data_IF_588988014105
#
_entry.id   IF_588988014105
#
_cell.length_a   1.000
_cell.length_b   1.000
_cell.length_c   1.000
_cell.angle_alpha   90.00
_cell.angle_beta   90.00
_cell.angle_gamma   90.00
#
_symmetry.space_group_name_H-M   'P 1'
#
loop_
_entity.id
_entity.type
_entity.pdbx_description
1 polymer ?
#
# COMPACT_ATOMS: atom_id res chain seq x y z
N UNK A 1 -45.24 -80.97 -33.09
CA UNK A 1 -46.23 -80.61 -34.45
C UNK A 1 -47.47 -79.46 -33.20
N UNK A 2 -47.45 -78.47 -33.21
CA UNK A 2 -48.23 -77.42 -32.80
C UNK A 2 -49.31 -77.28 -31.21
N UNK A 3 -49.26 -75.80 -30.60
CA UNK A 3 -49.14 -74.80 -30.64
C UNK A 3 -48.78 -74.02 -29.06
N UNK A 4 -48.30 -73.20 -28.67
CA UNK A 4 -48.41 -73.01 -27.30
C UNK A 4 -49.30 -71.53 -27.67
N UNK A 5 -50.65 -71.54 -26.57
CA UNK A 5 -51.47 -70.22 -26.09
C UNK A 5 -50.76 -69.65 -25.07
N UNK A 6 -50.77 -68.01 -25.10
CA UNK A 6 -50.96 -66.96 -24.12
C UNK A 6 -50.16 -66.38 -23.89
N UNK A 7 -50.27 -64.72 -24.13
CA UNK A 7 -50.14 -63.54 -23.53
C UNK A 7 -50.04 -63.66 -22.11
N UNK A 8 -49.45 -62.68 -21.46
CA UNK A 8 -49.72 -61.51 -20.28
C UNK A 8 -48.50 -60.29 -20.09
N UNK A 9 -48.98 -59.41 -20.52
CA UNK A 9 -47.48 -58.42 -20.11
C UNK A 9 -47.72 -58.04 -19.03
N UNK A 10 -46.08 -57.30 -19.07
CA UNK A 10 -45.52 -57.42 -17.30
C UNK A 10 -45.02 -55.78 -17.64
N UNK A 11 -45.78 -55.15 -16.48
CA UNK A 11 -45.29 -53.76 -16.54
C UNK A 11 -43.36 -53.69 -16.24
N UNK A 12 -42.96 -52.99 -16.85
CA UNK A 12 -41.46 -52.53 -16.16
C UNK A 12 -42.02 -51.56 -14.78
N UNK A 13 -41.17 -51.33 -14.05
CA UNK A 13 -41.05 -50.53 -12.36
C UNK A 13 -39.65 -50.45 -12.74
N UNK A 14 -38.91 -49.07 -13.27
CA UNK A 14 -37.76 -48.37 -12.90
C UNK A 14 -38.05 -48.03 -11.74
N UNK A 15 -36.97 -48.48 -11.54
CA UNK A 15 -36.24 -48.31 -9.99
C UNK A 15 -35.21 -47.06 -10.49
N UNK A 16 -35.57 -45.66 -9.77
CA UNK A 16 -34.70 -44.53 -9.33
C UNK A 16 -33.93 -44.82 -8.55
N UNK A 17 -32.40 -44.95 -8.79
CA UNK A 17 -31.37 -44.60 -7.81
C UNK A 17 -30.48 -44.17 -8.03
N UNK A 18 -30.75 -42.77 -6.58
CA UNK A 18 -30.19 -41.58 -6.89
C UNK A 18 -28.21 -41.92 -6.87
N UNK A 19 -27.30 -41.36 -7.64
CA UNK A 19 -26.16 -40.94 -7.53
C UNK A 19 -26.00 -39.75 -6.82
N UNK A 20 -25.20 -39.54 -6.22
CA UNK A 20 -24.74 -38.87 -5.03
C UNK A 20 -23.76 -37.97 -6.25
N UNK A 21 -24.39 -36.53 -5.90
CA UNK A 21 -23.14 -36.09 -6.60
C UNK A 21 -21.59 -35.58 -6.03
N UNK A 22 -21.04 -35.72 -6.83
CA UNK A 22 -19.38 -35.62 -6.77
C UNK A 22 -18.99 -33.91 -7.29
N UNK A 23 -19.27 -33.55 -6.10
CA UNK A 23 -19.17 -32.22 -6.04
C UNK A 23 -17.29 -32.34 -6.23
N UNK A 24 -17.06 -31.94 -7.90
CA UNK A 24 -15.50 -31.41 -7.52
C UNK A 24 -15.45 -30.37 -7.08
N UNK A 25 -14.45 -30.37 -6.02
CA UNK A 25 -13.82 -29.43 -5.34
C UNK A 25 -12.45 -29.18 -6.07
N UNK A 26 -12.37 -28.04 -6.59
CA UNK A 26 -11.48 -27.59 -7.31
C UNK A 26 -10.74 -27.00 -6.06
N UNK A 27 -9.26 -27.45 -6.06
CA UNK A 27 -8.39 -26.80 -5.13
C UNK A 27 -8.03 -25.96 -6.01
N UNK A 28 -7.36 -24.56 -5.30
CA UNK A 28 -6.74 -23.57 -6.09
C UNK A 28 -5.48 -24.15 -6.57
N UNK A 29 -5.29 -24.91 -7.61
CA UNK A 29 -4.09 -25.27 -8.38
C UNK A 29 -3.33 -24.10 -8.65
N UNK A 30 -2.33 -23.99 -7.73
CA UNK A 30 -0.87 -23.34 -8.19
C UNK A 30 -0.26 -23.60 -9.59
N UNK A 31 -0.56 -23.20 -10.16
CA UNK A 31 0.77 -23.37 -11.34
C UNK A 31 1.83 -22.49 -10.46
N UNK A 32 2.79 -23.25 -10.64
CA UNK A 32 4.52 -22.34 -9.86
C UNK A 32 4.11 -21.45 -8.93
N UNK A 33 3.70 -22.08 -7.54
CA UNK A 33 3.45 -21.51 -6.66
C UNK A 33 2.77 -19.26 -7.23
N UNK A 34 1.96 -19.47 -8.15
CA UNK A 34 0.89 -18.39 -8.56
C UNK A 34 -0.53 -18.61 -8.41
N UNK A 35 -0.85 -17.78 -7.52
CA UNK A 35 -2.45 -17.67 -7.33
C UNK A 35 -3.20 -16.52 -8.03
N UNK A 36 -4.26 -16.57 -8.52
CA UNK A 36 -5.03 -15.78 -9.05
C UNK A 36 -6.54 -15.63 -8.86
N UNK A 37 -7.20 -14.50 -8.54
CA UNK A 37 -8.44 -14.93 -7.63
C UNK A 37 -8.85 -13.61 -8.37
N UNK A 38 -10.29 -13.70 -9.10
CA UNK A 38 -11.37 -13.03 -9.73
C UNK A 38 -12.26 -12.81 -8.92
N UNK A 39 -12.62 -11.37 -8.37
CA UNK A 39 -13.49 -11.15 -7.22
C UNK A 39 -14.89 -10.24 -8.03
N UNK A 40 -15.93 -11.19 -7.15
CA UNK A 40 -17.21 -10.78 -7.69
C UNK A 40 -18.56 -11.52 -7.79
N UNK A 41 -19.39 -11.28 -8.30
CA UNK A 41 -20.52 -12.18 -8.70
C UNK A 41 -20.70 -12.42 -10.51
N UNK A 42 -20.24 -11.58 -11.52
CA UNK A 42 -19.85 -11.93 -12.47
C UNK A 42 -19.75 -13.06 -13.02
N UNK A 43 -18.85 -12.82 -14.48
CA UNK A 43 -18.23 -14.33 -15.19
C UNK A 43 -17.03 -14.01 -14.74
N UNK A 44 -16.19 -15.05 -14.44
CA UNK A 44 -14.69 -15.27 -14.32
C UNK A 44 -14.01 -15.46 -15.48
N UNK A 45 -12.92 -14.40 -15.42
CA UNK A 45 -11.92 -14.08 -16.15
C UNK A 45 -11.10 -15.53 -16.75
N UNK A 46 -10.65 -15.86 -17.68
CA UNK A 46 -10.39 -17.52 -18.02
C UNK A 46 -8.29 -17.43 -17.40
N UNK A 47 -8.12 -18.32 -16.75
CA UNK A 47 -6.74 -18.75 -15.53
C UNK A 47 -6.93 -17.79 -14.48
N UNK A 48 -8.76 -17.32 -13.97
CA UNK A 48 -8.62 -16.93 -12.46
C UNK A 48 -9.60 -17.95 -12.40
N UNK A 49 -9.36 -17.64 -10.50
CA UNK A 49 -9.95 -18.10 -9.68
C UNK A 49 -11.61 -17.28 -9.02
N UNK A 50 -12.72 -17.66 -9.36
CA UNK A 50 -13.64 -16.80 -9.02
C UNK A 50 -13.78 -17.02 -7.06
N UNK A 51 -14.45 -15.60 -7.18
CA UNK A 51 -14.59 -15.22 -5.54
C UNK A 51 -15.85 -14.43 -5.18
N UNK A 52 -16.42 -15.27 -5.14
CA UNK A 52 -17.81 -14.63 -4.64
C UNK A 52 -17.50 -13.89 -3.04
N UNK A 53 -18.45 -12.65 -2.83
CA UNK A 53 -18.36 -12.39 -1.64
C UNK A 53 -19.57 -12.88 -0.71
N UNK A 54 -20.09 -14.28 -1.32
CA UNK A 54 -20.70 -15.21 -0.11
C UNK A 54 -19.86 -16.58 0.09
N UNK A 55 -18.59 -16.27 -0.64
CA UNK A 55 -17.54 -17.63 -0.27
C UNK A 55 -17.12 -17.73 0.64
N UNK A 56 -17.51 -18.28 2.04
CA UNK A 56 -17.07 -18.84 3.15
C UNK A 56 -15.79 -19.11 3.12
N UNK A 57 -14.76 -19.07 3.71
CA UNK A 57 -13.21 -19.47 3.76
C UNK A 57 -13.57 -21.15 4.11
N UNK A 58 -13.01 -22.34 3.10
CA UNK A 58 -12.88 -23.52 3.54
C UNK A 58 -11.78 -24.25 3.71
N UNK A 59 -11.20 -24.87 4.91
CA UNK A 59 -9.78 -25.51 4.82
C UNK A 59 -9.69 -26.17 3.69
N UNK A 60 -10.36 -27.19 3.15
CA UNK A 60 -10.20 -28.36 2.18
C UNK A 60 -9.70 -27.58 0.51
N UNK A 61 -10.51 -26.20 0.56
CA UNK A 61 -10.26 -25.64 -1.09
C UNK A 61 -9.38 -24.50 -0.26
N UNK A 62 -8.93 -24.11 0.63
CA UNK A 62 -7.87 -23.57 0.67
C UNK A 62 -7.98 -21.82 0.95
N UNK A 63 -9.20 -21.35 0.62
CA UNK A 63 -9.40 -19.75 0.49
C UNK A 63 -10.65 -19.48 0.54
N UNK A 64 -11.29 -18.21 1.32
CA UNK A 64 -12.30 -17.90 0.90
C UNK A 64 -12.70 -16.71 2.05
N UNK A 65 -13.69 -16.23 2.84
CA UNK A 65 -13.76 -14.62 3.18
C UNK A 65 -14.51 -15.51 4.77
N UNK A 66 -13.43 -14.89 5.78
CA UNK A 66 -13.70 -15.11 6.92
C UNK A 66 -15.48 -14.76 7.61
N UNK A 67 -15.90 -14.04 6.96
CA UNK A 67 -17.37 -13.15 7.57
C UNK A 67 -17.99 -12.91 6.53
N UNK A 68 -18.37 -14.01 5.40
CA UNK A 68 -18.91 -13.47 4.33
C UNK A 68 -20.39 -12.70 4.26
N UNK A 69 -21.35 -12.99 5.71
CA UNK A 69 -22.10 -11.75 6.02
C UNK A 69 -21.22 -10.11 5.82
N UNK A 70 -20.18 -10.16 5.91
CA UNK A 70 -20.19 -8.42 5.68
C UNK A 70 -19.22 -8.37 4.71
N UNK A 71 -19.36 -9.16 3.77
CA UNK A 71 -19.13 -9.07 2.03
C UNK A 71 -20.32 -8.22 0.86
N UNK A 72 -20.42 -8.31 0.42
CA UNK A 72 -21.28 -8.18 -0.89
C UNK A 72 -20.68 -7.65 -2.62
N UNK A 73 -21.26 -8.52 -3.21
CA UNK A 73 -20.82 -8.14 -4.33
C UNK A 73 -21.40 -7.24 -5.02
N UNK A 74 -20.60 -6.15 -5.52
CA UNK A 74 -20.80 -5.33 -6.57
C UNK A 74 -20.27 -5.30 -7.95
N UNK A 75 -20.79 -4.58 -8.89
CA UNK A 75 -19.89 -4.01 -10.51
C UNK A 75 -19.14 -3.09 -10.27
N UNK A 76 -18.38 -3.03 -10.92
CA UNK A 76 -16.91 -1.96 -11.43
C UNK A 76 -16.92 -1.60 -12.67
N UNK A 77 -16.39 -0.33 -12.71
CA UNK A 77 -16.73 0.18 -14.12
C UNK A 77 -15.41 -0.43 -15.40
N UNK A 78 -13.88 -0.85 -14.72
CA UNK A 78 -13.67 -1.74 -15.50
C UNK A 78 -13.75 -2.91 -16.29
N UNK A 79 -12.97 -3.06 -16.78
CA UNK A 79 -13.25 -4.18 -17.67
C UNK A 79 -12.38 -5.84 -17.66
N UNK A 80 -12.96 -6.88 -18.09
CA UNK A 80 -12.43 -8.22 -17.53
C UNK A 80 -12.08 -8.63 -15.85
N UNK A 81 -11.58 -8.78 -15.50
CA UNK A 81 -11.25 -8.72 -13.96
C UNK A 81 -11.72 -7.68 -12.98
N UNK A 82 -11.15 -6.42 -13.89
CA UNK A 82 -12.03 -5.24 -13.32
C UNK A 82 -13.96 -4.41 -13.50
N UNK A 83 -14.35 -5.82 -14.30
CA UNK A 83 -15.58 -5.46 -14.32
C UNK A 83 -16.75 -5.68 -12.99
N UNK A 84 -15.81 -6.58 -12.31
CA UNK A 84 -16.93 -6.32 -10.88
C UNK A 84 -15.95 -6.91 -9.69
N UNK A 85 -16.87 -6.82 -8.92
CA UNK A 85 -15.78 -6.42 -7.57
C UNK A 85 -16.33 -7.37 -6.36
N UNK A 86 -15.86 -7.39 -5.00
CA UNK A 86 -16.31 -7.30 -3.88
C UNK A 86 -16.65 -6.06 -2.84
N UNK A 87 -17.01 -5.95 -2.15
CA UNK A 87 -17.17 -4.74 -0.92
C UNK A 87 -17.01 -5.30 0.34
N UNK A 88 -15.93 -4.68 1.04
CA UNK A 88 -15.84 -5.11 2.50
C UNK A 88 -16.83 -4.04 2.81
N UNK A 89 -18.09 -4.72 3.92
CA UNK A 89 -18.72 -3.65 4.48
C UNK A 89 -18.22 -3.69 6.26
N UNK A 90 -17.59 -4.41 6.73
CA UNK A 90 -16.33 -3.67 7.83
C UNK A 90 -15.06 -4.13 7.77
N UNK A 91 -14.90 -3.01 8.29
CA UNK A 91 -13.28 -2.70 7.83
C UNK A 91 -12.27 -2.22 8.93
N UNK A 92 -11.19 -1.51 9.00
CA UNK A 92 -10.11 -1.57 9.84
C UNK A 92 -9.12 -2.64 9.75
N UNK A 93 -7.67 -2.44 10.25
CA UNK A 93 -6.29 -3.49 10.29
C UNK A 93 -6.81 -4.66 10.83
N UNK A 94 -7.43 -4.18 11.92
CA UNK A 94 -7.67 -5.78 13.28
C UNK A 94 -9.37 -6.15 12.80
N UNK A 95 -9.60 -6.22 11.93
CA UNK A 95 -10.83 -6.68 11.64
C UNK A 95 -10.32 -8.00 11.05
N UNK A 96 -11.52 -8.81 11.06
CA UNK A 96 -11.57 -9.84 11.40
C UNK A 96 -12.57 -10.41 9.57
N UNK A 97 -12.79 -9.36 8.74
CA UNK A 97 -13.18 -9.38 7.78
C UNK A 97 -12.63 -9.78 6.46
N UNK A 98 -11.57 -10.60 6.45
CA UNK A 98 -10.85 -11.05 5.56
C UNK A 98 -10.94 -12.07 4.41
N UNK A 99 -10.48 -11.27 3.55
CA UNK A 99 -10.17 -12.70 2.32
C UNK A 99 -8.93 -13.91 3.11
N UNK A 100 -8.91 -14.96 3.16
CA UNK A 100 -8.15 -16.04 3.58
C UNK A 100 -7.97 -16.53 2.73
N UNK A 101 -6.51 -17.35 2.37
CA UNK A 101 -5.86 -17.78 1.80
C UNK A 101 -5.03 -18.59 2.19
N UNK A 102 -4.72 -19.90 2.04
CA UNK A 102 -3.90 -20.96 2.53
C UNK A 102 -2.78 -21.03 1.51
N UNK A 103 -1.01 -20.81 2.04
CA UNK A 103 -0.02 -20.23 1.59
C UNK A 103 1.03 -21.08 2.07
N UNK A 104 1.74 -22.00 1.89
CA UNK A 104 3.09 -22.40 2.17
C UNK A 104 3.81 -21.00 3.00
N UNK A 105 4.75 -21.63 3.88
CA UNK A 105 5.76 -20.08 4.60
C UNK A 105 6.52 -19.92 3.44
N UNK A 106 6.68 -18.40 3.39
CA UNK A 106 7.31 -18.18 2.19
C UNK A 106 7.22 -16.33 1.96
N UNK A 107 7.84 -16.05 0.98
CA UNK A 107 7.97 -14.56 1.10
C UNK A 107 6.75 -14.39 -0.01
N UNK A 108 5.98 -13.75 -0.37
CA UNK A 108 4.95 -13.35 -1.86
C UNK A 108 4.89 -12.20 -2.21
N UNK A 109 5.00 -11.53 -3.52
CA UNK A 109 4.46 -10.52 -3.99
C UNK A 109 2.75 -10.48 -4.44
N UNK A 110 2.22 -9.43 -3.73
CA UNK A 110 1.05 -9.63 -3.84
C UNK A 110 0.53 -8.45 -4.55
N UNK A 111 -0.45 -8.75 -5.56
CA UNK A 111 -0.55 -7.57 -6.65
C UNK A 111 -2.23 -7.16 -7.04
N UNK A 112 -2.30 -5.92 -6.13
CA UNK A 112 -4.50 -5.56 -5.58
C UNK A 112 -4.52 -5.05 -7.40
N UNK A 113 -5.98 -5.16 -7.55
CA UNK A 113 -6.63 -4.71 -8.19
C UNK A 113 -8.15 -4.13 -7.29
N UNK A 114 -8.14 -2.69 -7.08
CA UNK A 114 -9.19 -2.60 -6.54
C UNK A 114 -10.51 -2.45 -7.31
N UNK A 115 -11.54 -2.49 -6.90
CA UNK A 115 -12.88 -2.10 -7.89
C UNK A 115 -13.04 -0.51 -8.07
N UNK A 116 -14.97 -0.22 -7.79
CA UNK A 116 -14.91 1.39 -7.94
C UNK A 116 -14.28 2.01 -6.33
N UNK A 117 -13.33 2.75 -6.51
CA UNK A 117 -12.56 2.90 -5.13
C UNK A 117 -12.68 5.00 -5.53
N UNK A 118 -13.04 5.45 -4.18
CA UNK A 118 -12.16 6.91 -4.24
C UNK A 118 -11.04 7.01 -3.51
N UNK A 119 -10.70 6.20 -2.49
CA UNK A 119 -9.38 6.35 -2.13
C UNK A 119 -9.48 5.32 -0.51
N UNK A 120 -8.81 4.41 -1.02
CA UNK A 120 -8.91 2.76 0.16
C UNK A 120 -7.34 2.33 0.53
N UNK A 121 -7.30 2.01 1.43
CA UNK A 121 -6.17 0.81 1.72
C UNK A 121 -5.67 -0.11 1.22
N UNK A 122 -4.87 -0.76 1.52
CA UNK A 122 -4.55 -2.88 1.75
C UNK A 122 -4.25 -2.69 3.01
N UNK A 123 -5.11 -3.85 3.29
CA UNK A 123 -4.19 -4.03 4.85
C UNK A 123 -4.25 -5.80 4.94
N UNK A 124 -3.17 -5.96 5.34
CA UNK A 124 -2.87 -7.86 5.62
C UNK A 124 -2.18 -7.65 6.77
N UNK A 125 -2.51 -8.76 7.48
CA UNK A 125 -1.70 -9.44 8.67
C UNK A 125 -1.81 -8.19 9.77
N UNK A 126 -3.06 -7.86 9.76
CA UNK A 126 -3.01 -6.86 11.25
C UNK A 126 -2.44 -5.26 10.82
N UNK A 127 -2.00 -5.20 9.46
CA UNK A 127 -1.82 -4.13 9.93
C UNK A 127 -1.63 -3.47 7.92
N UNK A 128 -1.51 -1.80 7.67
CA UNK A 128 -1.35 -1.18 6.24
C UNK A 128 -0.07 -2.04 5.75
N UNK A 129 -0.88 -2.38 4.96
CA UNK A 129 0.21 -2.67 3.23
C UNK A 129 0.68 -1.54 1.96
N UNK A 130 -0.81 -1.23 2.08
CA UNK A 130 -0.55 -0.02 1.03
C UNK A 130 -1.43 0.93 1.34
N UNK A 131 -1.52 2.21 1.61
CA UNK A 131 -1.58 3.39 1.60
C UNK A 131 -2.64 4.30 0.78
N UNK A 132 -4.04 4.38 0.36
CA UNK A 132 -4.46 5.53 0.03
C UNK A 132 -4.49 5.44 -2.10
N UNK A 133 -4.49 3.91 -1.77
CA UNK A 133 -4.86 3.80 -3.41
C UNK A 133 -6.21 4.77 -3.76
N UNK A 134 -6.28 5.50 -5.14
CA UNK A 134 -7.66 6.50 -5.48
C UNK A 134 -8.03 5.69 -7.12
N UNK A 135 -9.04 5.86 -7.10
CA UNK A 135 -9.65 6.24 -9.08
C UNK A 135 -9.62 4.50 -9.18
N UNK A 136 -11.20 4.50 -9.69
CA UNK A 136 -11.60 3.15 -10.05
C UNK A 136 -10.24 2.05 -10.68
N UNK A 137 -10.40 0.99 -10.25
CA UNK A 137 -9.50 0.17 -11.16
C UNK A 137 -8.16 0.27 -10.45
N UNK A 138 -7.71 0.63 -9.78
CA UNK A 138 -6.64 1.22 -9.12
C UNK A 138 -5.60 -0.06 -8.65
N UNK A 139 -4.70 -0.09 -9.06
CA UNK A 139 -3.24 -1.20 -8.79
C UNK A 139 -1.97 -0.69 -8.18
N UNK A 140 -1.86 -1.47 -7.56
CA UNK A 140 -0.34 -1.36 -6.52
C UNK A 140 -0.10 -2.99 -5.95
N UNK A 141 1.06 -3.42 -6.06
CA UNK A 141 1.74 -4.38 -5.23
C UNK A 141 2.41 -3.72 -4.44
N UNK A 142 2.73 -5.39 -3.40
CA UNK A 142 3.62 -5.29 -2.18
C UNK A 142 4.34 -6.67 -2.10
N UNK A 143 5.43 -6.77 -1.25
CA UNK A 143 5.75 -8.08 -0.36
C UNK A 143 5.75 -8.44 0.64
N UNK A 144 5.18 -9.47 0.99
CA UNK A 144 4.66 -9.63 2.53
C UNK A 144 5.57 -11.19 2.84
N UNK A 145 5.66 -11.55 4.21
CA UNK A 145 6.13 -12.66 4.17
C UNK A 145 5.00 -13.58 4.77
N UNK A 146 4.58 -14.59 4.63
CA UNK A 146 3.47 -15.47 4.71
C UNK A 146 4.34 -16.68 6.00
N UNK A 147 3.78 -16.85 7.19
CA UNK A 147 4.75 -17.10 8.33
C UNK A 147 3.83 -18.46 9.13
N UNK A 148 3.15 -18.10 9.45
CA UNK A 148 1.69 -19.23 9.53
C UNK A 148 0.75 -19.69 8.95
N UNK A 149 1.35 -20.29 7.48
CA UNK A 149 0.29 -20.81 6.70
C UNK A 149 -0.96 -20.62 5.91
N UNK A 150 -0.97 -18.98 6.30
CA UNK A 150 -2.17 -17.88 6.06
C UNK A 150 -1.56 -16.62 5.66
N UNK A 151 -2.32 -16.00 4.38
CA UNK A 151 -2.44 -14.69 4.27
C UNK A 151 -4.06 -14.40 4.49
N UNK A 152 -4.20 -12.98 5.47
CA UNK A 152 -5.15 -12.50 5.47
C UNK A 152 -5.59 -11.16 4.92
N UNK A 153 -6.33 -11.09 4.32
CA UNK A 153 -6.00 -9.42 4.09
C UNK A 153 -7.37 -8.94 3.51
N UNK A 154 -7.45 -7.95 4.00
CA UNK A 154 -8.99 -6.73 3.68
C UNK A 154 -8.42 -5.65 2.78
N UNK A 155 -9.25 -4.89 2.18
CA UNK A 155 -9.39 -3.26 1.81
C UNK A 155 -10.38 -2.89 2.78
N UNK A 156 -9.24 -1.58 2.90
CA UNK A 156 -9.75 -1.11 4.28
C UNK A 156 -9.93 0.57 4.48
N UNK A 157 -10.30 1.45 4.90
CA UNK A 157 -10.55 2.57 5.40
C UNK A 157 -8.74 3.71 4.57
N UNK A 158 -9.03 4.17 3.39
CA UNK A 158 -8.07 5.57 3.19
C UNK A 158 -9.31 6.75 3.33
N UNK A 159 -10.61 7.12 3.20
CA UNK A 159 -11.11 7.69 3.38
C UNK A 159 -12.72 7.71 3.74
N UNK A 160 -12.89 8.07 5.17
CA UNK A 160 -14.14 7.61 5.76
C UNK A 160 -15.32 7.83 5.35
N UNK A 161 -16.00 6.56 5.01
CA UNK A 161 -17.33 6.37 4.91
C UNK A 161 -17.56 6.12 3.23
N UNK A 162 -16.32 6.17 2.50
CA UNK A 162 -15.93 5.28 1.08
C UNK A 162 -16.43 3.91 1.13
N UNK A 163 -16.64 3.27 0.03
CA UNK A 163 -16.41 2.45 -0.29
C UNK A 163 -15.20 1.58 -1.03
N UNK A 164 -15.15 -0.04 -0.27
CA UNK A 164 -13.84 -0.30 0.02
C UNK A 164 -14.21 -1.89 -0.95
N UNK A 165 -13.75 -1.74 -2.16
CA UNK A 165 -13.70 -2.78 -3.09
C UNK A 165 -12.28 -3.90 -3.39
N UNK A 166 -12.65 -4.78 -3.50
CA UNK A 166 -11.54 -5.89 -4.22
C UNK A 166 -11.85 -6.16 -5.51
N UNK A 167 -11.41 -6.31 -6.51
CA UNK A 167 -11.83 -7.01 -8.13
C UNK A 167 -10.79 -8.30 -8.30
N UNK A 168 -9.70 -7.65 -8.23
CA UNK A 168 -8.68 -8.98 -8.58
C UNK A 168 -7.33 -8.72 -7.31
N UNK A 169 -7.24 -10.32 -7.01
CA UNK A 169 -5.69 -10.33 -6.29
C UNK A 169 -4.71 -11.39 -7.38
N UNK A 170 -3.29 -10.94 -7.33
CA UNK A 170 -2.57 -12.30 -7.83
C UNK A 170 -1.27 -12.10 -6.53
N UNK A 171 -1.53 -13.53 -6.80
CA UNK A 171 -0.36 -14.07 -5.76
C UNK A 171 0.86 -14.51 -5.96
N UNK A 172 2.18 -14.30 -5.78
CA UNK A 172 3.34 -15.03 -6.23
C UNK A 172 4.23 -15.63 -5.34
N UNK A 173 4.60 -16.55 -5.16
CA UNK A 173 6.02 -16.70 -4.47
C UNK A 173 6.78 -15.91 -4.90
N UNK A 174 7.56 -15.55 -4.25
CA UNK A 174 9.25 -14.81 -4.49
C UNK A 174 10.57 -15.85 -3.89
N UNK A 175 10.08 -16.36 -2.64
CA UNK A 175 11.34 -17.21 -2.40
C UNK A 175 10.47 -18.18 -0.78
N UNK A 176 10.97 -19.63 -0.78
CA UNK A 176 10.72 -20.58 0.40
C UNK A 176 11.12 -19.46 1.47
N UNK A 177 11.46 -18.80 1.92
CA UNK A 177 12.01 -18.25 3.27
C UNK A 177 11.14 -16.89 3.34
N UNK A 178 10.83 -17.09 4.77
CA UNK A 178 9.65 -15.97 4.96
C UNK A 178 10.17 -15.00 5.65
N UNK A 179 11.15 -14.15 4.96
CA UNK A 179 11.71 -13.00 5.21
C UNK A 179 11.67 -12.08 4.34
N UNK A 180 11.62 -10.90 4.62
CA UNK A 180 11.02 -9.93 3.56
C UNK A 180 12.86 -9.36 3.02
N UNK A 181 12.61 -9.18 1.76
CA UNK A 181 13.81 -8.47 0.95
C UNK A 181 14.37 -7.26 1.76
N UNK A 182 15.37 -6.27 1.52
CA UNK A 182 16.27 -5.24 2.36
C UNK A 182 15.34 -4.36 1.73
N UNK A 183 14.67 -3.11 2.74
CA UNK A 183 13.09 -2.00 2.08
C UNK A 183 13.88 -1.25 2.77
N UNK A 184 13.55 0.04 1.82
CA UNK A 184 13.46 1.68 2.55
C UNK A 184 11.76 1.70 2.46
N UNK A 185 11.71 1.79 3.53
CA UNK A 185 10.39 2.35 4.64
C UNK A 185 10.03 4.05 4.29
N UNK A 186 9.19 4.80 3.36
CA UNK A 186 8.80 5.92 3.69
C UNK A 186 8.00 6.67 4.43
N UNK A 187 8.03 7.31 5.33
CA UNK A 187 7.46 7.60 6.31
C UNK A 187 6.88 9.43 5.92
N UNK A 188 6.02 9.76 5.82
CA UNK A 188 5.39 11.59 5.26
C UNK A 188 3.71 12.24 5.28
N UNK A 189 3.51 12.67 4.57
CA UNK A 189 2.49 14.07 4.14
C UNK A 189 2.35 13.66 2.72
N UNK A 190 1.33 14.84 2.02
CA UNK A 190 0.55 14.92 0.91
C UNK A 190 2.18 15.08 -0.32
N UNK A 191 3.41 15.94 0.05
CA UNK A 191 4.54 15.96 -0.62
C UNK A 191 5.34 14.58 -0.78
N UNK A 192 5.08 14.05 0.01
CA UNK A 192 5.67 12.69 0.11
C UNK A 192 5.07 11.30 -0.62
N UNK A 193 3.69 11.14 -0.41
CA UNK A 193 2.82 10.05 -0.80
C UNK A 193 2.58 9.57 -1.90
N UNK A 194 2.36 8.21 -2.32
CA UNK A 194 2.17 8.04 -3.55
C UNK A 194 0.47 8.43 -4.03
N UNK A 195 0.35 8.65 -5.06
CA UNK A 195 -0.79 9.01 -6.12
C UNK A 195 -0.97 8.16 -7.35
N UNK A 196 -2.34 7.90 -7.60
CA UNK A 196 -2.27 6.86 -8.26
C UNK A 196 -3.04 7.44 -9.86
N UNK A 197 -3.11 7.29 -10.87
CA UNK A 197 -1.78 5.93 -11.26
C UNK A 197 -0.65 6.32 -11.29
N UNK A 198 0.34 5.37 -10.26
CA UNK A 198 1.72 5.72 -9.73
C UNK A 198 2.26 6.03 -10.94
N UNK A 199 2.23 5.57 -12.50
CA UNK A 199 3.47 6.23 -13.12
C UNK A 199 2.80 7.18 -14.25
N UNK A 200 1.80 7.93 -13.76
CA UNK A 200 1.23 8.60 -15.05
C UNK A 200 0.26 9.95 -13.69
N UNK A 201 0.30 9.96 -12.32
CA UNK A 201 0.06 10.70 -11.59
C UNK A 201 0.27 12.25 -12.37
N UNK A 202 -0.97 13.27 -12.13
CA UNK A 202 -0.43 14.78 -12.29
C UNK A 202 0.65 15.18 -11.32
N UNK A 203 0.02 15.64 -9.89
CA UNK A 203 0.54 15.18 -8.44
C UNK A 203 1.44 13.90 -8.23
N UNK A 204 2.53 14.42 -7.12
CA UNK A 204 3.20 13.06 -6.75
C UNK A 204 3.70 13.54 -5.58
N UNK A 205 4.35 12.82 -4.54
CA UNK A 205 5.42 13.18 -3.65
C UNK A 205 6.81 12.42 -3.99
N UNK A 206 7.47 12.84 -3.27
CA UNK A 206 8.74 12.62 -3.75
C UNK A 206 8.73 11.05 -3.59
N UNK A 207 8.88 11.01 -2.38
CA UNK A 207 8.63 9.17 -2.11
C UNK A 207 8.53 8.45 -3.05
N UNK A 208 7.03 8.43 -3.73
CA UNK A 208 6.94 7.50 -5.09
C UNK A 208 7.36 7.55 -5.95
N UNK A 209 8.42 8.66 -6.12
CA UNK A 209 9.39 8.94 -7.35
C UNK A 209 10.97 8.39 -6.91
N UNK A 210 11.43 7.86 -5.58
CA UNK A 210 12.27 7.78 -5.20
C UNK A 210 12.99 6.34 -5.92
N UNK A 211 12.02 5.20 -5.93
CA UNK A 211 12.59 3.95 -6.99
C UNK A 211 13.41 4.61 -7.95
N UNK A 212 13.03 5.41 -8.84
CA UNK A 212 14.14 5.86 -10.19
C UNK A 212 15.23 6.00 -9.71
N UNK A 213 15.93 6.23 -8.25
CA UNK A 213 17.12 6.77 -7.91
C UNK A 213 17.94 5.30 -7.07
N UNK A 214 17.23 4.77 -6.76
CA UNK A 214 17.74 3.61 -5.58
C UNK A 214 17.63 2.49 -6.58
N UNK A 215 19.01 1.26 -6.36
CA UNK A 215 18.69 0.40 -7.04
C UNK A 215 18.09 -0.60 -6.52
N UNK A 216 16.57 -0.91 -7.22
CA UNK A 216 15.69 -1.55 -7.13
C UNK A 216 16.28 -3.38 -6.80
N UNK A 217 17.25 -3.47 -7.41
CA UNK A 217 17.53 -5.32 -7.31
C UNK A 217 18.01 -5.06 -5.60
N UNK A 218 18.40 -4.02 -5.08
CA UNK A 218 18.68 -4.37 -3.37
C UNK A 218 17.49 -3.86 -2.95
N UNK A 219 17.16 -2.99 -2.98
CA UNK A 219 16.22 -2.25 -2.12
C UNK A 219 14.44 -2.41 -2.90
N UNK A 220 13.42 -2.94 -2.05
CA UNK A 220 12.00 -2.75 -1.82
C UNK A 220 11.99 -1.31 -1.30
N UNK A 221 11.09 -0.69 -2.12
CA UNK A 221 10.82 0.77 -1.70
C UNK A 221 9.17 0.81 -1.13
N UNK A 222 8.74 1.40 -0.05
CA UNK A 222 7.59 0.87 0.49
C UNK A 222 6.94 2.54 1.25
N UNK A 223 6.34 3.11 0.47
CA UNK A 223 5.88 4.21 0.47
C UNK A 223 4.70 4.39 1.79
N UNK A 224 4.91 4.57 2.96
CA UNK A 224 3.71 4.79 3.74
C UNK A 224 3.53 6.25 4.32
N UNK A 225 3.66 6.99 3.12
CA UNK A 225 3.12 8.17 3.47
C UNK A 225 1.71 8.67 3.27
N UNK A 226 1.40 9.26 3.78
CA UNK A 226 -0.38 9.93 3.34
C UNK A 226 -0.61 11.16 3.51
N UNK A 227 -1.70 11.92 2.63
CA UNK A 227 -2.18 13.40 2.52
C UNK A 227 -2.72 13.96 4.11
N UNK A 228 -2.02 14.58 4.64
CA UNK A 228 -2.67 15.69 5.30
C UNK A 228 -1.95 14.91 6.73
N UNK A 229 -1.50 14.33 7.00
CA UNK A 229 -0.42 13.58 8.07
C UNK A 229 0.41 14.71 8.65
N UNK A 230 0.23 14.05 10.16
CA UNK A 230 1.04 14.61 11.43
C UNK A 230 2.03 13.39 12.37
N UNK A 231 3.17 14.17 12.80
CA UNK A 231 3.68 13.06 13.73
C UNK A 231 3.01 11.95 14.69
N UNK A 232 1.92 12.76 15.04
CA UNK A 232 0.86 12.16 16.23
C UNK A 232 0.30 11.00 15.44
N UNK A 233 -0.34 11.47 14.58
CA UNK A 233 -1.50 10.30 13.74
C UNK A 233 -0.28 9.36 13.08
N UNK A 234 0.74 9.53 12.22
CA UNK A 234 1.45 9.12 12.01
C UNK A 234 1.75 7.72 12.82
N UNK A 235 1.96 8.21 14.36
CA UNK A 235 2.71 6.96 15.22
C UNK A 235 1.58 6.50 15.73
N UNK A 236 0.16 7.02 16.16
CA UNK A 236 -0.76 5.87 16.54
C UNK A 236 -2.32 5.40 15.74
N UNK A 237 -2.14 6.09 14.19
CA UNK A 237 -3.02 5.62 13.47
C UNK A 237 -2.79 4.18 12.71
N UNK A 238 -1.57 3.55 12.66
CA UNK A 238 -1.22 2.12 12.41
C UNK A 238 -0.44 2.35 11.50
N UNK A 239 0.17 3.84 10.67
CA UNK A 239 1.37 3.73 9.70
C UNK A 239 2.89 3.46 10.17
N UNK A 240 2.97 3.75 11.74
CA UNK A 240 4.13 3.43 12.29
C UNK A 240 4.37 1.82 12.72
N UNK A 241 3.04 1.49 13.32
CA UNK A 241 2.82 -0.07 13.56
C UNK A 241 2.80 -0.86 12.03
N UNK A 242 2.52 -0.72 11.10
CA UNK A 242 2.98 -1.01 9.96
C UNK A 242 4.26 -1.12 9.42
N UNK A 243 5.23 -0.52 9.86
CA UNK A 243 6.25 -0.37 9.04
C UNK A 243 7.15 -0.96 10.63
N UNK A 244 7.23 -1.07 11.83
CA UNK A 244 7.73 -1.56 12.60
C UNK A 244 7.29 -3.29 13.29
N UNK A 245 6.05 -3.56 12.33
CA UNK A 245 5.97 -5.13 11.85
C UNK A 245 6.97 -5.67 11.02
N UNK A 246 7.48 -4.83 10.25
CA UNK A 246 8.48 -5.70 9.23
C UNK A 246 9.91 -4.85 9.22
N UNK A 247 10.18 -3.89 9.82
CA UNK A 247 11.19 -3.29 9.81
C UNK A 247 12.23 -4.00 10.37
N UNK A 248 13.69 -4.33 10.15
CA UNK A 248 14.81 -4.85 10.10
C UNK A 248 16.09 -4.31 10.01
N UNK A 249 17.05 -4.90 10.48
CA UNK A 249 18.18 -4.92 10.31
C UNK A 249 18.77 -4.58 8.57
N UNK A 250 19.48 -3.68 8.50
CA UNK A 250 19.55 -3.82 6.88
C UNK A 250 18.31 -2.35 5.97
N UNK A 251 16.95 -2.24 6.78
CA UNK A 251 16.28 -1.48 6.21
C UNK A 251 16.42 -0.26 6.50
N UNK A 252 16.11 0.79 5.74
CA UNK A 252 15.58 2.20 6.15
C UNK A 252 14.51 2.42 6.28
N UNK A 253 14.32 3.55 7.51
CA UNK A 253 13.36 4.40 7.09
C UNK A 253 12.92 5.90 7.42
N UNK A 254 13.04 6.48 6.15
CA UNK A 254 13.35 7.98 5.63
C UNK A 254 11.51 8.31 6.28
N UNK A 255 11.72 9.62 7.03
CA UNK A 255 10.34 9.97 8.00
C UNK A 255 10.67 11.50 7.38
N UNK A 256 9.91 12.22 6.90
CA UNK A 256 10.04 13.60 6.56
C UNK A 256 8.18 14.13 7.17
N UNK A 257 7.78 14.65 8.25
CA UNK A 257 6.77 15.52 9.04
C UNK A 257 7.32 16.55 8.80
N UNK A 258 6.00 17.56 10.14
CA UNK A 258 6.38 18.81 10.15
C UNK A 258 5.36 20.01 8.96
N UNK A 259 4.65 19.69 7.98
CA UNK A 259 4.09 20.99 7.15
C UNK A 259 3.20 20.71 7.42
N UNK A 260 1.84 19.83 7.88
CA UNK A 260 0.63 20.00 8.19
C UNK A 260 0.46 20.03 9.93
N UNK A 261 2.09 19.56 10.72
CA UNK A 261 2.12 19.61 12.30
C UNK A 261 1.97 20.98 12.66
N UNK A 262 2.62 21.66 11.59
CA UNK A 262 2.35 23.43 11.79
C UNK A 262 0.91 24.26 11.91
N UNK A 263 -0.08 23.27 11.34
CA UNK A 263 -1.53 23.90 11.32
C UNK A 263 -2.15 24.16 12.78
N UNK A 264 -2.36 24.90 13.03
CA UNK A 264 -2.91 24.90 14.43
C UNK A 264 -4.33 23.79 14.60
N UNK A 265 -4.74 23.67 13.53
CA UNK A 265 -6.56 23.39 13.73
C UNK A 265 -5.56 21.59 14.63
N UNK A 266 -4.94 20.66 14.42
CA UNK A 266 -4.15 20.04 15.23
C UNK A 266 -3.61 19.94 16.06
N UNK A 267 -3.90 20.95 16.91
CA UNK A 267 -3.39 21.33 18.13
C UNK A 267 -2.42 20.54 18.82
N UNK A 268 -1.40 20.88 17.74
CA UNK A 268 0.16 19.61 18.36
C UNK A 268 1.44 21.04 18.28
N UNK A 269 1.73 21.16 19.61
CA UNK A 269 2.81 21.96 19.70
C UNK A 269 4.28 21.69 18.31
N UNK A 270 5.34 22.46 18.78
CA UNK A 270 6.61 21.91 18.26
C UNK A 270 7.38 20.99 19.36
N UNK A 271 6.89 21.14 20.50
CA UNK A 271 7.78 19.72 21.40
C UNK A 271 6.73 19.15 21.52
N UNK A 272 5.71 18.62 21.06
CA UNK A 272 5.03 17.43 21.01
C UNK A 272 5.41 17.01 19.99
N UNK A 273 5.09 17.52 18.45
CA UNK A 273 5.93 16.89 17.23
C UNK A 273 7.17 16.56 17.90
N UNK A 274 8.52 17.38 18.26
CA UNK A 274 9.81 16.55 18.66
C UNK A 274 9.50 15.52 19.37
N UNK A 275 8.36 15.26 20.21
CA UNK A 275 8.38 13.75 21.03
C UNK A 275 8.10 12.70 20.53
N UNK A 276 6.84 12.82 19.39
CA UNK A 276 6.22 11.86 18.75
C UNK A 276 7.14 11.44 17.48
N UNK A 277 8.40 12.19 17.05
CA UNK A 277 9.50 12.22 16.17
C UNK A 277 9.84 11.12 16.83
N UNK A 278 10.53 11.56 18.04
CA UNK A 278 11.99 10.98 18.64
C UNK A 278 11.16 9.48 18.92
N UNK A 279 10.30 9.26 19.60
CA UNK A 279 9.83 8.30 19.93
C UNK A 279 9.54 7.26 18.76
N UNK A 280 8.80 7.19 17.66
CA UNK A 280 9.10 6.85 16.49
C UNK A 280 10.52 6.59 15.95
N UNK A 281 11.57 7.56 15.98
CA UNK A 281 13.11 7.08 15.60
C UNK A 281 13.22 6.31 16.34
N UNK A 282 12.95 6.06 17.91
CA UNK A 282 13.85 4.63 18.85
C UNK A 282 13.20 3.64 18.65
N UNK A 283 11.35 3.61 18.25
CA UNK A 283 10.99 2.10 18.10
C UNK A 283 11.31 1.61 16.78
N UNK A 284 12.01 2.14 15.83
CA UNK A 284 12.36 1.89 14.55
C UNK A 284 13.61 1.38 15.09
N UNK A 285 14.76 2.00 15.65
CA UNK A 285 16.03 1.93 16.67
C UNK A 285 15.70 0.83 17.05
N UNK A 286 15.18 0.30 17.64
CA UNK A 286 15.33 -0.58 18.78
C UNK A 286 14.85 -2.44 17.71
N UNK A 287 14.44 -1.92 16.34
CA UNK A 287 14.02 -3.37 15.52
C UNK A 287 15.72 -3.14 15.13
N UNK A 288 16.63 -1.90 14.89
CA UNK A 288 18.13 -2.27 14.35
C UNK A 288 17.77 -2.03 13.03
N UNK A 289 17.29 -1.01 12.55
CA UNK A 289 16.98 -0.29 11.69
C UNK A 289 17.46 0.85 11.23
N UNK A 290 17.97 1.54 10.29
CA UNK A 290 18.49 2.65 10.24
C UNK A 290 17.26 3.84 9.94
N UNK A 291 17.26 4.54 10.53
CA UNK A 291 16.56 5.85 10.67
C UNK A 291 17.08 7.17 9.85
N UNK A 292 16.18 7.56 8.91
CA UNK A 292 17.04 9.20 8.06
C UNK A 292 15.66 9.79 8.59
N UNK A 293 16.16 11.12 9.07
CA UNK A 293 15.12 12.40 8.63
C UNK A 293 15.32 13.08 7.53
N UNK A 294 14.50 13.68 6.94
CA UNK A 294 14.67 14.75 5.98
C UNK A 294 13.82 15.58 6.46
N UNK A 295 13.92 17.42 6.44
CA UNK A 295 13.19 18.42 6.36
C UNK A 295 12.52 18.66 5.26
N UNK A 296 11.12 19.01 5.98
CA UNK A 296 10.28 19.26 4.02
C UNK A 296 10.76 20.66 3.72
N UNK A 297 11.05 20.38 2.48
CA UNK A 297 10.78 21.69 1.41
C UNK A 297 9.85 22.84 1.30
N UNK A 298 10.35 23.75 0.93
CA UNK A 298 9.39 25.00 1.36
C UNK A 298 8.06 25.30 0.52
N UNK A 299 7.62 26.34 -0.10
CA UNK A 299 6.29 26.69 -1.01
C UNK A 299 7.43 27.17 -2.04
N UNK A 300 6.56 26.81 -3.57
CA UNK A 300 7.40 27.37 -4.77
C UNK A 300 7.19 28.76 -4.51
N UNK A 301 6.87 29.17 -3.67
CA UNK A 301 6.95 31.11 -4.05
C UNK A 301 7.99 31.68 -2.73
N UNK A 302 8.48 30.94 -1.85
CA UNK A 302 9.30 31.65 -0.84
C UNK A 302 10.68 32.43 -1.28
N UNK A 303 10.25 33.35 -1.81
CA UNK A 303 11.59 33.87 -3.14
C UNK A 303 11.28 35.18 -2.03
N UNK A 304 12.72 35.81 -2.22
CA UNK A 304 13.12 37.06 -1.88
C UNK A 304 12.86 37.94 -3.06
N UNK A 305 13.40 39.38 -3.03
CA UNK A 305 13.72 40.27 -3.69
C UNK A 305 14.68 40.11 -4.29
N UNK A 306 15.40 39.32 -4.38
CA UNK A 306 16.64 38.70 -5.12
C UNK A 306 16.61 37.71 -5.81
N UNK A 307 15.50 37.39 -5.84
CA UNK A 307 15.30 36.05 -6.27
C UNK A 307 15.86 34.43 -5.98
N UNK A 308 16.43 34.88 -4.41
CA UNK A 308 16.43 33.73 -3.61
C UNK A 308 15.50 33.27 -3.22
N UNK A 309 15.22 31.78 -3.19
CA UNK A 309 14.55 30.69 -2.14
C UNK A 309 15.31 30.57 -1.14
N UNK A 310 14.12 31.00 0.40
CA UNK A 310 14.47 30.50 1.50
C UNK A 310 13.32 29.99 2.53
N UNK A 311 13.18 28.70 3.05
CA UNK A 311 12.50 27.96 3.52
C UNK A 311 12.77 27.54 4.97
N UNK A 312 13.69 28.16 5.90
CA UNK A 312 14.71 27.59 6.76
C UNK A 312 13.82 27.79 8.27
N UNK A 313 12.89 28.29 8.34
CA UNK A 313 11.65 28.83 9.37
C UNK A 313 10.94 27.85 9.62
N UNK A 314 10.78 26.86 8.16
CA UNK A 314 8.94 26.18 8.15
C UNK A 314 9.22 25.12 8.81
N UNK A 315 8.15 24.52 8.81
CA UNK A 315 7.50 23.03 9.46
C UNK A 315 7.94 22.53 10.54
N UNK A 316 8.85 22.95 11.48
CA UNK A 316 9.51 22.62 12.56
C UNK A 316 11.23 22.38 12.58
N UNK A 317 11.28 23.03 11.06
CA UNK A 317 13.23 22.44 10.90
C UNK A 317 13.86 22.51 11.90
N UNK A 318 14.09 23.31 13.04
CA UNK A 318 14.34 23.52 14.10
C UNK A 318 14.74 22.08 15.06
N UNK A 319 13.48 21.88 15.30
CA UNK A 319 13.33 20.68 15.53
C UNK A 319 13.55 19.10 15.19
N UNK A 320 13.79 18.94 14.18
CA UNK A 320 14.23 17.74 13.08
C UNK A 320 15.37 17.88 12.84
N UNK A 321 16.11 19.35 12.77
CA UNK A 321 17.74 19.26 13.29
C UNK A 321 18.37 18.91 14.30
N UNK A 322 17.59 19.43 15.56
CA UNK A 322 18.05 19.00 16.87
C UNK A 322 17.74 17.24 17.22
N UNK A 323 16.62 16.81 16.46
CA UNK A 323 16.44 15.39 16.80
C UNK A 323 17.42 14.35 16.15
N UNK A 324 17.88 15.12 14.91
CA UNK A 324 18.91 13.98 13.60
C UNK A 324 19.84 14.03 14.42
N UNK A 325 20.84 15.30 15.96
CA UNK A 325 21.74 15.63 16.49
C UNK A 325 21.47 14.35 17.76
N UNK A 326 20.39 14.85 18.27
CA UNK A 326 20.20 14.50 19.67
C UNK A 326 19.95 12.69 19.57
N UNK A 327 18.98 11.89 18.64
CA UNK A 327 19.37 10.62 18.26
C UNK A 327 20.63 9.98 17.58
N UNK A 328 21.24 10.80 16.82
CA UNK A 328 22.06 10.72 15.89
C UNK A 328 21.56 9.38 14.47
N UNK A 329 20.82 10.32 13.89
CA UNK A 329 20.27 10.13 12.86
C UNK A 329 21.05 10.52 11.51
N UNK A 330 21.42 9.26 10.22
CA UNK A 330 21.24 10.88 9.09
C UNK A 330 20.11 11.40 8.74
N UNK A 331 20.51 12.61 8.15
CA UNK A 331 19.56 13.88 7.80
C UNK A 331 20.07 14.28 6.52
N UNK A 332 18.97 14.69 5.68
CA UNK A 332 18.77 15.12 4.17
C UNK A 332 18.36 16.31 4.73
N UNK A 333 19.01 17.20 4.65
CA UNK A 333 18.10 18.71 4.94
C UNK A 333 17.46 19.36 3.26
N UNK A 334 16.48 18.44 2.99
CA UNK A 334 15.74 18.79 1.96
C UNK A 334 15.01 20.28 1.19
N UNK A 335 15.08 20.80 2.93
CA UNK A 335 14.90 22.34 3.07
C UNK A 335 15.54 23.06 2.10
N UNK A 336 17.23 23.14 2.42
CA UNK A 336 18.27 23.81 1.81
C UNK A 336 18.35 23.57 1.19
N UNK A 337 18.62 21.97 0.64
CA UNK A 337 18.79 21.56 -0.45
C UNK A 337 17.81 22.11 -2.01
N UNK A 338 16.72 21.84 -1.32
CA UNK A 338 15.58 22.25 -2.90
C UNK A 338 15.78 23.61 -2.41
N UNK A 339 15.92 24.42 -1.69
CA UNK A 339 15.85 25.75 -1.74
C UNK A 339 17.32 26.63 -2.55
N UNK A 340 18.24 26.13 -2.57
CA UNK A 340 19.48 26.04 -3.35
C UNK A 340 18.68 25.62 -5.05
N UNK A 341 18.35 24.86 -5.43
CA UNK A 341 18.13 24.36 -6.38
C UNK A 341 17.18 25.02 -7.10
N UNK A 342 15.98 25.24 -5.96
CA UNK A 342 15.03 26.53 -6.75
C UNK A 342 15.21 28.10 -7.09
N UNK A 343 16.35 28.32 -6.20
CA UNK A 343 17.04 29.60 -6.58
C UNK A 343 18.18 29.82 -7.87
N UNK A 344 18.54 28.20 -7.87
CA UNK A 344 18.85 28.33 -9.44
C UNK A 344 18.56 28.19 -10.43
N UNK A 345 17.32 27.98 -10.35
CA UNK A 345 16.15 28.03 -11.78
C UNK A 345 15.23 29.31 -11.65
N UNK A 346 15.12 29.68 -10.82
CA UNK A 346 14.41 31.00 -10.30
C UNK A 346 13.08 30.65 -9.83
N UNK A 347 12.27 31.26 -9.76
CA UNK A 347 10.61 31.72 -9.09
C UNK A 347 9.92 30.65 -10.52
N UNK A 348 9.99 31.41 -11.64
CA UNK A 348 8.84 30.59 -12.91
C UNK A 348 9.09 29.66 -13.12
N UNK A 349 10.53 29.16 -12.66
CA UNK A 349 11.05 27.21 -13.16
C UNK A 349 10.71 26.60 -12.19
N UNK A 350 10.71 26.94 -11.05
CA UNK A 350 10.15 26.63 -9.79
C UNK A 350 8.41 26.18 -9.56
N UNK A 351 8.05 27.39 -9.62
CA UNK A 351 6.31 27.63 -9.94
C UNK A 351 5.44 26.67 -10.81
N UNK A 352 6.30 25.93 -11.80
CA UNK A 352 6.16 24.96 -12.83
C UNK A 352 6.37 23.39 -12.20
N UNK A 353 7.18 23.53 -11.22
CA UNK A 353 7.16 21.96 -10.20
C UNK A 353 6.44 21.75 -9.43
N UNK A 354 5.28 22.93 -9.46
CA UNK A 354 4.33 22.46 -8.34
C UNK A 354 2.72 22.55 -8.91
N UNK A 355 2.00 22.05 -8.27
CA UNK A 355 0.41 21.93 -8.90
C UNK A 355 -0.40 23.07 -9.83
N UNK A 356 -0.95 23.40 -10.74
CA UNK A 356 -1.41 24.94 -10.67
C UNK A 356 -2.21 25.29 -9.37
N UNK A 357 -1.93 26.63 -9.40
CA UNK A 357 -3.14 27.12 -8.42
C UNK A 357 -2.29 26.46 -6.86
N UNK A 358 -1.28 25.98 -6.84
CA UNK A 358 -1.03 25.39 -5.52
C UNK A 358 0.54 25.61 -5.27
N UNK A 359 0.96 26.42 -4.44
CA UNK A 359 2.61 26.61 -3.85
C UNK A 359 3.08 25.80 -3.19
N UNK A 360 2.53 24.67 -2.47
CA UNK A 360 2.51 23.41 -1.48
C UNK A 360 3.00 21.96 -2.10
N UNK A 361 2.13 22.31 -3.19
CA UNK A 361 2.20 20.01 -3.28
C UNK A 361 2.94 20.57 -4.95
N UNK A 362 4.03 19.69 -4.85
CA UNK A 362 4.78 19.28 -5.78
C UNK A 362 3.80 18.52 -6.98
N UNK A 363 3.98 18.54 -8.24
CA UNK A 363 3.65 18.06 -9.37
C UNK A 363 5.12 16.55 -9.52
N UNK A 364 4.28 15.93 -10.46
CA UNK A 364 5.38 14.81 -10.45
C UNK A 364 6.80 15.34 -11.35
N UNK A 365 7.12 16.07 -12.00
CA UNK A 365 8.13 17.01 -12.29
C UNK A 365 9.33 16.99 -11.07
N UNK A 366 8.22 18.25 -10.13
CA UNK A 366 8.84 18.68 -9.10
C UNK A 366 9.10 17.59 -8.32
N UNK A 367 8.10 16.58 -7.87
CA UNK A 367 8.75 15.38 -7.04
C UNK A 367 9.40 14.70 -7.43
N UNK A 368 10.28 14.32 -8.59
CA UNK A 368 10.97 14.08 -9.33
C UNK A 368 12.27 14.39 -8.96
N UNK A 369 12.31 15.83 -9.00
CA UNK A 369 13.68 17.11 -8.64
C UNK A 369 14.19 16.43 -7.22
N UNK A 370 12.74 16.58 -6.29
CA UNK A 370 13.38 16.41 -4.66
C UNK A 370 13.66 15.22 -4.31
N UNK A 371 13.23 13.93 -5.31
CA UNK A 371 13.61 12.58 -5.06
C UNK A 371 14.98 12.63 -5.20
N UNK A 372 15.49 12.95 -6.43
CA UNK A 372 16.92 13.15 -7.00
C UNK A 372 17.72 13.83 -5.89
N UNK A 373 16.99 14.92 -4.86
CA UNK A 373 18.12 15.50 -4.17
C UNK A 373 17.86 14.86 -2.95
N UNK A 374 17.36 14.08 -2.20
CA UNK A 374 17.18 13.13 -1.17
C UNK A 374 18.24 12.37 -1.53
N UNK A 375 18.65 11.49 -2.83
CA UNK A 375 19.11 10.49 -3.25
C UNK A 375 20.36 10.82 -3.31
N UNK A 376 20.79 11.81 -3.78
CA UNK A 376 21.84 12.79 -4.44
C UNK A 376 22.53 13.07 -2.55
N UNK A 377 22.20 13.48 -2.15
CA UNK A 377 22.38 14.00 -0.52
C UNK A 377 22.86 12.49 0.37
N UNK A 378 21.52 11.46 0.42
CA UNK A 378 21.83 10.33 0.53
C UNK A 378 23.32 9.49 0.22
N UNK A 379 23.41 9.65 -1.43
CA UNK A 379 24.84 9.55 -2.08
C UNK A 379 25.93 9.93 -1.51
N UNK A 380 26.00 11.28 -1.25
CA UNK A 380 26.82 11.94 -0.58
C UNK A 380 27.38 11.53 0.64
N UNK A 381 26.79 11.75 1.73
CA UNK A 381 26.81 10.81 2.77
C UNK A 381 27.37 9.40 2.99
N UNK A 382 27.04 8.65 1.92
CA UNK A 382 27.79 7.24 1.94
C UNK A 382 27.27 5.85 1.96
N UNK A 383 25.30 6.25 2.13
CA UNK A 383 24.40 5.52 1.96
C UNK A 383 24.33 4.04 1.08
N UNK A 384 24.42 2.94 1.43
CA UNK A 384 24.31 2.05 0.71
C UNK A 384 22.76 1.89 -0.78
N UNK A 385 22.98 2.26 -2.00
CA UNK A 385 21.73 1.70 -2.57
C UNK A 385 21.36 2.96 -3.17
N UNK A 386 22.07 4.14 -3.16
CA UNK A 386 21.39 5.55 -3.62
C UNK A 386 23.14 5.78 -4.78
#
# INVERSE_FOLDING_TARGET
MKWKKGLTGMLLAAFLCGAPGLGITTQAHASNGEYKFDFGGGTVETGYTGVSASLSYDSARGYGFRTPENMRNVSASGTGVASDAVQFLTTGTKSKNTFDVDLPPGLYEVSVTLGNTSRSSVAAEGVYQVINMTGNGAKDRFQIPVTDGQLNLLITEGKEGAVFTLSALEIKQLSSNPATNRTIYIGGDSTVCNYYPLDSSVQAGWGQLLPEFVNTNTFQIRNMASGGQIARGFHQDGQLEAIVQYIKPGDYFILQLGINDTNPKHNESEAEFKDWMRDMIRQVKAKGATVILSTPQGRATDFNANNVHNAENRWYRSAILALAQEEQTPLVDLNVLSSAYFTSIGKEATLALYMNGDTLHPNFAGARQLARLVAHDLKRQGLSGF
#
